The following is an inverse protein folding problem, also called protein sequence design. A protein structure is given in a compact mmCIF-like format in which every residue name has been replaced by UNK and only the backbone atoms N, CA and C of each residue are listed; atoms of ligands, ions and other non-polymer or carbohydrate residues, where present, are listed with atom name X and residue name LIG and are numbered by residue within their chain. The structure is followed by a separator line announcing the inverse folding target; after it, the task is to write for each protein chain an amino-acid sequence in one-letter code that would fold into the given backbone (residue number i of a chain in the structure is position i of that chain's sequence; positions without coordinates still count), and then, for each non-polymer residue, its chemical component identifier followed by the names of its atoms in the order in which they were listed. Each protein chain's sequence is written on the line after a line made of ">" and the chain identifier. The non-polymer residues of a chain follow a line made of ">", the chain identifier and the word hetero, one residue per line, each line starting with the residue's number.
data_IF_488460287450
#
_entry.id   IF_488460287450
#
_cell.length_a   1.000
_cell.length_b   1.000
_cell.length_c   1.000
_cell.angle_alpha   90.00
_cell.angle_beta   90.00
_cell.angle_gamma   90.00
#
_symmetry.space_group_name_H-M   'P 1'
#
loop_
_entity.id
_entity.type
_entity.pdbx_description
1 polymer ?
#
# COMPACT_ATOMS: atom_id res chain seq x y z
N UNK A 1 3.49 -21.78 -4.17
CA UNK A 1 2.59 -21.02 -3.57
C UNK A 1 1.67 -20.25 -4.61
N UNK A 2 0.42 -20.41 -4.58
CA UNK A 2 -0.39 -19.38 -5.48
C UNK A 2 -0.47 -17.81 -4.16
N UNK A 3 0.30 -16.83 -5.33
CA UNK A 3 -0.02 -15.46 -4.50
C UNK A 3 -1.71 -15.75 -4.93
N UNK A 4 -1.59 -14.68 -3.09
CA UNK A 4 -3.59 -14.50 -3.21
C UNK A 4 -3.51 -13.20 -4.27
N UNK A 5 -4.81 -13.91 -4.65
CA UNK A 5 -5.28 -12.49 -5.70
C UNK A 5 -5.82 -11.42 -5.24
N UNK A 6 -5.02 -9.98 -6.02
CA UNK A 6 -5.56 -8.97 -5.47
C UNK A 6 -6.98 -8.88 -5.02
N UNK A 7 -6.92 -8.47 -3.95
CA UNK A 7 -9.01 -8.14 -3.39
C UNK A 7 -9.23 -7.29 -4.37
N UNK A 8 -9.76 -7.34 -5.47
CA UNK A 8 -10.28 -6.38 -5.98
C UNK A 8 -11.62 -5.44 -5.09
N UNK A 9 -11.83 -6.31 -4.07
CA UNK A 9 -13.12 -5.75 -2.85
C UNK A 9 -12.12 -4.23 -2.39
N UNK A 10 -11.01 -4.63 -2.30
CA UNK A 10 -10.20 -3.34 -1.53
C UNK A 10 -9.92 -2.46 -2.23
N UNK A 11 -9.43 -2.83 -3.51
CA UNK A 11 -9.15 -1.62 -4.56
C UNK A 11 -10.38 -0.69 -4.28
N UNK A 12 -11.81 -1.06 -4.57
CA UNK A 12 -12.60 -0.34 -4.82
C UNK A 12 -13.05 0.60 -3.87
N UNK A 13 -12.87 -0.18 -2.80
CA UNK A 13 -13.26 0.06 -1.20
C UNK A 13 -11.98 1.88 -1.02
N UNK A 14 -10.89 2.39 -1.13
CA UNK A 14 -10.42 2.81 -1.22
C UNK A 14 -10.51 3.55 -2.25
N UNK A 15 -10.51 3.50 -3.91
CA UNK A 15 -11.26 4.39 -4.64
C UNK A 15 -11.97 4.77 -4.23
N UNK A 16 -12.94 4.42 -3.84
CA UNK A 16 -14.85 4.96 -3.19
C UNK A 16 -14.15 5.69 -2.43
N UNK A 17 -13.00 5.74 -1.14
CA UNK A 17 -13.00 6.58 -0.06
C UNK A 17 -12.61 7.84 -0.78
N UNK A 18 -11.60 7.78 -1.87
CA UNK A 18 -10.96 9.13 -2.12
C UNK A 18 -11.68 9.96 -3.10
N UNK A 19 -12.56 9.26 -4.08
CA UNK A 19 -13.97 9.60 -4.56
C UNK A 19 -14.84 10.85 -3.77
N UNK A 20 -15.27 10.26 -2.57
CA UNK A 20 -15.82 10.59 -1.60
C UNK A 20 -15.33 12.29 -1.13
N UNK A 21 -13.90 11.56 -0.46
CA UNK A 21 -13.09 12.55 -0.29
C UNK A 21 -12.87 14.11 -1.49
N UNK A 22 -12.39 13.73 -2.15
CA UNK A 22 -12.21 14.66 -3.28
C UNK A 22 -13.52 15.55 -3.42
N UNK A 23 -14.97 14.77 -3.16
CA UNK A 23 -15.81 15.87 -3.41
C UNK A 23 -15.85 16.24 -2.36
N UNK A 24 -15.97 15.94 -0.90
CA UNK A 24 -15.70 16.55 0.15
C UNK A 24 -15.09 17.95 0.38
N UNK A 25 -14.09 17.90 -0.83
CA UNK A 25 -12.86 18.89 -0.60
C UNK A 25 -13.61 20.07 -1.29
N UNK A 26 -13.70 19.25 -2.38
CA UNK A 26 -14.03 20.39 -3.75
C UNK A 26 -15.66 21.22 -3.53
N UNK A 27 -16.77 20.44 -2.75
CA UNK A 27 -17.98 20.98 -2.22
C UNK A 27 -19.02 20.29 -2.90
N UNK A 28 -18.77 19.18 -3.79
CA UNK A 28 -19.72 18.66 -4.92
C UNK A 28 -20.20 17.35 -4.24
N UNK A 29 -20.07 17.31 -2.61
CA UNK A 29 -20.59 15.89 -2.20
C UNK A 29 -21.63 16.05 -2.06
N UNK A 30 -22.74 14.35 -2.44
CA UNK A 30 -24.41 14.97 -2.44
C UNK A 30 -24.65 14.90 -1.32
N UNK A 31 -25.97 15.34 -1.32
CA UNK A 31 -26.53 15.45 0.22
C UNK A 31 -27.09 14.42 0.34
N UNK A 32 -27.29 13.45 1.81
CA UNK A 32 -27.81 11.90 2.24
C UNK A 32 -28.94 11.82 1.88
N UNK A 33 -29.94 12.73 2.50
CA UNK A 33 -31.13 12.70 1.97
C UNK A 33 -31.54 12.47 0.53
N UNK A 34 -31.07 12.94 -0.66
CA UNK A 34 -31.07 12.59 -2.13
C UNK A 34 -30.78 11.10 -2.18
N UNK A 35 -30.02 10.00 -1.25
CA UNK A 35 -29.62 9.23 -1.62
C UNK A 35 -31.08 8.16 -0.84
N UNK A 36 -32.02 8.77 -0.11
CA UNK A 36 -33.08 7.98 0.25
C UNK A 36 -34.22 8.01 -0.53
N UNK A 37 -33.67 8.98 -1.78
CA UNK A 37 -35.17 8.95 -2.69
C UNK A 37 -34.62 8.58 -4.22
N UNK A 38 -35.27 7.36 -4.73
CA UNK A 38 -35.40 5.91 -5.43
C UNK A 38 -35.37 7.24 -6.74
N UNK A 39 -36.09 8.21 -7.01
CA UNK A 39 -36.11 9.14 -7.91
C UNK A 39 -35.07 9.88 -7.88
N UNK A 40 -34.57 10.20 -7.47
CA UNK A 40 -33.02 11.02 -7.29
C UNK A 40 -32.21 10.23 -7.72
N UNK A 41 -32.01 8.59 -6.81
CA UNK A 41 -30.92 7.92 -7.06
C UNK A 41 -31.07 7.17 -8.94
N UNK A 42 -32.47 7.52 -9.05
CA UNK A 42 -32.53 6.95 -10.88
C UNK A 42 -32.55 7.49 -11.84
N UNK A 43 -32.30 9.09 -11.41
CA UNK A 43 -32.11 10.37 -12.11
C UNK A 43 -30.51 10.83 -12.47
N UNK A 44 -29.89 9.59 -11.64
CA UNK A 44 -28.63 10.15 -12.35
C UNK A 44 -28.17 8.85 -13.93
N UNK A 45 -27.66 9.92 -14.77
CA UNK A 45 -26.79 9.06 -15.38
C UNK A 45 -25.77 8.51 -16.54
N UNK A 46 -25.13 9.95 -15.50
CA UNK A 46 -23.53 9.92 -16.03
C UNK A 46 -22.70 9.20 -14.70
N UNK A 47 -21.93 8.26 -15.81
CA UNK A 47 -21.67 6.96 -14.29
C UNK A 47 -20.67 7.98 -13.33
N UNK A 48 -19.80 8.96 -13.55
CA UNK A 48 -19.15 9.28 -12.76
C UNK A 48 -20.19 9.91 -11.16
N UNK A 49 -21.17 10.28 -11.77
CA UNK A 49 -22.20 11.09 -10.49
C UNK A 49 -22.60 9.71 -9.79
N UNK A 50 -23.12 8.39 -10.76
CA UNK A 50 -23.27 7.32 -10.09
C UNK A 50 -22.26 6.62 -9.00
N UNK A 51 -20.85 6.37 -9.48
CA UNK A 51 -19.95 6.03 -8.71
C UNK A 51 -19.36 7.13 -7.71
N UNK A 52 -20.36 8.17 -7.49
CA UNK A 52 -19.99 9.43 -6.32
C UNK A 52 -21.17 9.26 -5.08
N UNK A 53 -22.25 8.96 -5.82
CA UNK A 53 -23.33 8.36 -5.03
C UNK A 53 -22.72 6.95 -3.89
N UNK A 54 -23.03 6.25 -4.89
CA UNK A 54 -22.25 5.01 -4.15
C UNK A 54 -20.95 5.32 -3.47
N UNK A 55 -19.93 5.68 -3.79
CA UNK A 55 -19.12 6.34 -2.23
C UNK A 55 -19.35 7.14 -1.34
N UNK A 56 -20.36 7.73 -1.45
CA UNK A 56 -20.67 8.84 -0.68
C UNK A 56 -21.20 7.91 0.08
N UNK A 57 -22.36 7.00 -0.52
CA UNK A 57 -22.84 5.86 0.55
C UNK A 57 -22.37 5.50 1.38
N UNK A 58 -21.16 4.76 1.46
CA UNK A 58 -20.21 4.09 1.67
C UNK A 58 -19.33 4.72 2.97
N UNK A 59 -18.98 5.58 2.65
CA UNK A 59 -18.47 6.72 3.38
C UNK A 59 -19.09 7.35 4.52
N UNK A 60 -20.50 7.04 4.30
CA UNK A 60 -21.29 7.85 5.11
C UNK A 60 -21.56 6.78 6.37
N UNK A 61 -22.10 5.44 5.73
CA UNK A 61 -22.20 4.11 6.33
C UNK A 61 -20.87 3.91 7.55
N UNK A 62 -19.61 4.10 7.02
CA UNK A 62 -18.39 4.13 7.63
C UNK A 62 -18.41 5.18 8.78
N UNK A 63 -18.47 6.44 8.53
CA UNK A 63 -19.02 7.48 9.50
C UNK A 63 -19.50 7.38 10.70
N UNK A 64 -20.96 6.61 10.30
CA UNK A 64 -21.68 6.42 11.22
C UNK A 64 -21.24 5.20 12.05
N UNK A 65 -20.40 4.30 11.82
CA UNK A 65 -19.99 2.92 12.39
C UNK A 65 -19.06 3.53 13.32
N UNK A 66 -17.57 4.25 12.69
CA UNK A 66 -16.53 4.48 13.59
C UNK A 66 -16.89 5.99 14.52
N UNK A 67 -18.13 6.53 14.63
CA UNK A 67 -18.39 8.14 14.95
C UNK A 67 -19.30 7.53 15.62
N UNK A 68 -20.51 6.75 15.82
CA UNK A 68 -21.34 6.64 16.58
C UNK A 68 -21.40 4.69 16.85
N UNK A 69 -20.84 4.40 16.72
CA UNK A 69 -20.31 2.75 16.97
C UNK A 69 -21.07 1.87 15.76
N UNK A 70 -20.54 0.56 15.69
CA UNK A 70 -20.50 -0.56 14.81
C UNK A 70 -22.22 -0.52 14.18
N UNK A 71 -23.08 -0.56 15.05
CA UNK A 71 -24.76 -0.61 14.80
C UNK A 71 -25.34 0.29 14.79
N UNK A 72 -24.87 1.70 14.57
CA UNK A 72 -25.55 2.95 14.54
C UNK A 72 -26.01 2.79 12.90
N UNK A 73 -25.58 2.44 12.05
CA UNK A 73 -25.95 2.29 10.25
C UNK A 73 -27.17 1.53 10.08
N UNK A 74 -26.80 0.16 11.12
CA UNK A 74 -28.29 -0.85 10.94
C UNK A 74 -29.31 -0.10 11.61
N UNK A 75 -28.94 0.37 12.92
CA UNK A 75 -30.25 1.28 13.80
C UNK A 75 -30.72 2.58 12.73
N UNK A 76 -30.04 3.50 12.16
CA UNK A 76 -30.90 4.08 11.20
C UNK A 76 -31.16 3.36 9.85
N UNK A 77 -30.98 2.59 9.39
CA UNK A 77 -31.80 1.94 8.46
C UNK A 77 -32.74 1.26 9.05
N UNK A 78 -32.90 0.64 10.23
CA UNK A 78 -34.01 0.19 10.29
C UNK A 78 -35.09 1.31 10.83
N UNK A 79 -35.04 2.27 11.35
CA UNK A 79 -35.66 3.68 11.85
C UNK A 79 -36.68 3.83 10.29
N UNK A 80 -35.54 4.25 9.09
CA UNK A 80 -36.33 4.61 8.24
C UNK A 80 -36.84 3.29 7.67
N UNK A 81 -37.08 2.05 7.69
CA UNK A 81 -37.39 1.23 6.88
C UNK A 81 -38.63 0.47 8.19
N UNK A 82 -39.20 1.59 9.08
CA UNK A 82 -40.52 1.87 9.79
C UNK A 82 -41.14 2.87 9.44
N UNK A 83 -40.46 3.58 8.42
CA UNK A 83 -41.17 5.18 8.17
C UNK A 83 -40.93 5.94 8.89
N UNK A 84 -39.99 6.33 9.62
CA UNK A 84 -39.72 7.79 9.89
C UNK A 84 -37.87 8.22 8.68
N UNK A 85 -38.29 9.35 8.22
CA UNK A 85 -37.28 10.33 7.76
C UNK A 85 -35.85 9.63 7.78
N UNK A 86 -35.18 10.12 6.80
CA UNK A 86 -33.11 10.02 6.97
C UNK A 86 -32.91 11.16 9.00
N UNK A 87 -33.70 12.45 8.63
CA UNK A 87 -33.36 13.65 9.62
C UNK A 87 -34.14 12.85 11.09
N UNK A 88 -35.01 12.19 10.85
CA UNK A 88 -35.55 12.07 12.64
C UNK A 88 -34.40 10.52 12.96
N UNK A 89 -34.19 9.61 12.16
CA UNK A 89 -33.14 8.47 12.50
C UNK A 89 -32.21 8.89 12.98
N UNK A 90 -31.11 9.69 12.05
CA UNK A 90 -29.95 10.18 12.57
C UNK A 90 -30.03 10.80 14.09
N UNK A 91 -31.10 11.55 14.08
CA UNK A 91 -31.24 12.51 15.04
C UNK A 91 -31.11 11.83 16.20
N UNK A 92 -32.03 10.00 16.17
CA UNK A 92 -32.66 9.88 17.07
C UNK A 92 -31.51 8.87 17.54
N UNK A 93 -30.68 8.19 16.73
CA UNK A 93 -29.80 7.21 17.10
C UNK A 93 -28.10 7.97 17.53
N UNK A 94 -27.79 8.92 16.71
CA UNK A 94 -26.61 9.57 17.08
C UNK A 94 -26.63 10.92 18.01
N UNK A 95 -27.91 11.29 18.00
CA UNK A 95 -28.05 12.84 19.28
C UNK A 95 -27.87 14.19 18.16
N UNK A 96 -27.52 13.78 16.66
CA UNK A 96 -26.88 15.08 16.09
C UNK A 96 -28.53 15.76 15.36
N UNK A 97 -28.52 16.58 15.35
CA UNK A 97 -29.61 17.38 14.28
C UNK A 97 -28.42 16.57 13.03
N UNK A 98 -29.55 17.13 11.73
CA UNK A 98 -28.80 16.56 10.22
C UNK A 98 -28.17 17.41 9.99
N UNK A 99 -28.24 18.82 10.13
CA UNK A 99 -27.13 19.61 9.39
C UNK A 99 -26.20 19.64 9.95
N UNK A 100 -25.81 19.49 11.60
CA UNK A 100 -24.96 19.07 12.12
C UNK A 100 -23.93 18.02 11.66
N UNK A 101 -24.86 16.73 11.43
CA UNK A 101 -24.61 15.85 11.14
C UNK A 101 -23.75 15.45 9.98
N UNK A 102 -24.11 16.17 9.10
CA UNK A 102 -23.65 16.40 7.51
C UNK A 102 -22.34 17.00 7.41
N UNK A 103 -22.05 18.23 8.45
CA UNK A 103 -20.98 19.05 8.42
C UNK A 103 -20.05 18.44 8.94
N UNK A 104 -19.92 17.56 10.28
CA UNK A 104 -19.06 16.42 10.83
C UNK A 104 -18.84 15.06 10.51
N UNK A 105 -20.01 15.09 9.35
CA UNK A 105 -19.73 13.71 8.17
C UNK A 105 -18.70 14.23 7.24
N UNK A 106 -18.95 15.78 6.35
CA UNK A 106 -17.65 16.62 5.45
C UNK A 106 -16.52 16.41 5.93
N UNK A 107 -16.44 17.23 7.35
CA UNK A 107 -14.83 17.54 8.20
C UNK A 107 -14.30 16.12 8.65
N UNK A 108 -15.22 15.26 8.47
CA UNK A 108 -14.61 13.53 9.36
C UNK A 108 -14.13 13.30 8.10
N UNK A 109 -14.40 12.90 6.61
CA UNK A 109 -13.97 12.94 5.15
C UNK A 109 -13.21 13.53 4.89
N UNK A 110 -12.96 14.57 4.76
CA UNK A 110 -11.58 15.22 4.47
C UNK A 110 -10.36 15.09 5.36
N UNK A 111 -10.62 14.76 6.61
CA UNK A 111 -9.36 14.32 7.74
C UNK A 111 -9.39 13.08 7.32
N UNK A 112 -10.29 11.96 6.73
CA UNK A 112 -10.15 10.60 7.16
C UNK A 112 -9.09 10.04 6.45
N UNK A 113 -8.16 8.80 7.10
CA UNK A 113 -7.62 8.09 5.78
C UNK A 113 -7.89 6.77 7.15
N UNK A 114 -7.40 5.86 5.45
CA UNK A 114 -7.72 4.69 5.92
C UNK A 114 -6.94 3.77 7.12
N UNK A 115 -7.37 3.31 8.19
CA UNK A 115 -6.19 2.70 9.19
C UNK A 115 -5.36 1.98 8.47
N UNK A 116 -6.14 0.21 7.74
CA UNK A 116 -5.08 -0.24 7.13
C UNK A 116 -4.32 0.44 6.07
N UNK A 117 -4.52 1.30 4.93
CA UNK A 117 -3.87 1.78 4.55
C UNK A 117 -2.78 2.81 4.92
N UNK A 118 -2.71 3.22 5.77
CA UNK A 118 -2.44 4.57 6.86
C UNK A 118 -1.26 3.44 7.69
N UNK A 119 -1.16 2.20 7.26
CA UNK A 119 -0.52 1.17 7.73
C UNK A 119 0.39 0.73 7.13
N UNK A 120 -0.50 0.11 5.66
CA UNK A 120 0.84 -0.19 4.72
C UNK A 120 1.50 0.78 3.82
N UNK A 121 0.67 2.00 3.92
CA UNK A 121 1.75 3.37 2.85
C UNK A 121 3.16 3.57 3.38
N UNK A 122 3.56 3.98 4.24
CA UNK A 122 4.72 4.11 5.03
C UNK A 122 5.72 2.51 4.63
N UNK A 123 5.13 1.48 5.16
CA UNK A 123 5.83 0.39 5.02
C UNK A 123 6.48 0.23 3.31
N UNK A 124 5.39 0.23 2.66
CA UNK A 124 5.36 0.03 0.83
C UNK A 124 6.53 1.37 0.34
N UNK A 125 6.38 2.18 0.76
CA UNK A 125 7.65 3.48 0.76
C UNK A 125 9.41 3.03 1.18
N UNK A 126 8.83 2.59 1.84
CA UNK A 126 10.17 2.16 2.76
C UNK A 126 10.85 1.01 2.16
N UNK A 127 10.17 -0.17 1.85
CA UNK A 127 10.51 -1.45 1.21
C UNK A 127 11.20 -0.62 -0.48
N UNK A 128 10.01 0.08 -1.00
CA UNK A 128 10.63 0.97 -2.36
C UNK A 128 11.48 1.39 -2.28
N UNK A 129 12.31 2.29 -1.27
CA UNK A 129 13.28 2.96 -1.06
C UNK A 129 14.41 1.87 -1.37
N UNK A 130 14.54 0.52 -0.26
CA UNK A 130 15.44 -0.07 -0.22
C UNK A 130 15.36 -1.07 -1.16
N UNK A 131 14.67 -1.47 -2.31
CA UNK A 131 15.14 -1.55 -3.42
C UNK A 131 15.27 -1.37 -4.74
N UNK A 132 15.31 0.45 -4.67
CA UNK A 132 16.14 0.96 -5.21
C UNK A 132 17.37 1.47 -5.05
N UNK A 133 17.82 1.17 -3.54
CA UNK A 133 18.90 1.02 -3.07
C UNK A 133 19.70 0.10 -3.38
N UNK A 134 19.55 -1.02 -3.69
CA UNK A 134 19.84 -2.14 -4.22
C UNK A 134 19.79 -2.32 -5.83
N UNK A 135 19.23 -1.71 -6.28
CA UNK A 135 19.22 -1.16 -8.08
C UNK A 135 20.17 0.04 -8.24
N UNK A 136 20.84 0.67 -7.37
CA UNK A 136 22.04 1.32 -7.13
C UNK A 136 23.25 0.93 -7.08
N UNK A 137 23.23 -0.29 -6.31
CA UNK A 137 24.42 -1.12 -5.86
C UNK A 137 23.94 -2.16 -7.15
N UNK A 138 23.38 -2.83 -7.42
CA UNK A 138 23.92 -3.18 -8.73
C UNK A 138 24.33 -2.65 -9.81
N UNK A 139 24.12 -1.30 -10.33
CA UNK A 139 24.57 -0.43 -11.24
C UNK A 139 26.03 0.01 -10.75
N UNK A 140 26.11 0.13 -10.04
CA UNK A 140 27.80 0.62 -9.33
C UNK A 140 28.50 -0.95 -9.64
N UNK A 141 27.93 -1.99 -9.45
CA UNK A 141 28.43 -3.48 -9.48
C UNK A 141 29.04 -3.68 -10.66
N UNK A 142 27.84 -3.10 -12.21
CA UNK A 142 28.10 -3.67 -13.21
C UNK A 142 29.15 -2.47 -14.12
N UNK A 143 29.25 -1.28 -13.41
CA UNK A 143 30.46 -0.54 -13.83
C UNK A 143 31.46 -0.56 -13.29
N UNK A 144 31.50 -1.67 -12.12
CA UNK A 144 33.05 -1.42 -12.16
C UNK A 144 33.75 -2.74 -12.73
N UNK A 145 32.31 -3.91 -12.76
CA UNK A 145 32.74 -5.52 -13.47
C UNK A 145 33.39 -4.98 -15.28
N UNK A 146 32.61 -3.35 -15.88
CA UNK A 146 33.03 -3.54 -17.43
C UNK A 146 34.11 -2.07 -17.41
N UNK A 147 34.86 -1.94 -15.97
CA UNK A 147 36.08 -1.52 -15.76
C UNK A 147 37.17 -1.81 -15.42
N UNK A 148 38.20 -1.37 -16.76
CA UNK A 148 39.15 -1.98 -16.65
C UNK A 148 40.34 -2.01 -15.32
N UNK A 149 39.77 -1.94 -14.02
CA UNK A 149 40.35 -1.19 -13.30
C UNK A 149 41.12 -2.55 -12.23
N UNK A 150 42.58 -2.17 -12.32
CA UNK A 150 43.40 -3.75 -11.32
C UNK A 150 42.34 -4.19 -10.13
N UNK A 151 43.14 -5.44 -9.68
CA UNK A 151 42.26 -5.83 -9.08
C UNK A 151 42.06 -5.41 -7.82
N UNK A 152 43.43 -4.73 -7.59
CA UNK A 152 43.12 -4.06 -5.74
C UNK A 152 42.82 -3.00 -5.73
N UNK A 153 42.42 -2.31 -6.51
CA UNK A 153 42.21 -1.04 -6.97
C UNK A 153 40.05 -1.39 -6.47
N UNK A 154 39.39 -2.34 -7.07
CA UNK A 154 38.07 -2.84 -6.80
C UNK A 154 38.02 -3.34 -5.49
N UNK A 155 38.53 -3.94 -4.46
CA UNK A 155 38.65 -4.61 -3.73
C UNK A 155 37.94 -3.62 -2.82
N UNK A 156 38.18 -2.28 -2.20
CA UNK A 156 37.58 -1.39 -1.38
C UNK A 156 35.93 -0.96 -1.73
N UNK A 157 35.80 -1.09 -3.23
CA UNK A 157 34.21 -0.88 -3.63
C UNK A 157 33.68 -2.08 -3.24
N UNK A 158 34.27 -3.26 -3.41
CA UNK A 158 33.54 -4.24 -3.39
C UNK A 158 32.99 -4.50 -1.87
N UNK A 159 34.16 -4.28 -1.42
CA UNK A 159 34.02 -4.21 0.49
C UNK A 159 32.64 -2.65 0.54
N UNK A 160 32.73 -2.00 0.08
CA UNK A 160 31.83 -0.45 -0.32
C UNK A 160 30.31 -1.00 -0.16
N UNK A 161 30.11 -2.04 -1.18
CA UNK A 161 29.51 -2.74 -1.95
C UNK A 161 28.51 -3.97 -0.85
N UNK A 162 29.37 -4.70 -0.35
CA UNK A 162 28.46 -5.71 0.41
C UNK A 162 28.17 -4.51 2.05
N UNK A 163 29.29 -3.57 1.98
CA UNK A 163 29.00 -3.03 3.69
C UNK A 163 27.42 -2.55 2.94
N UNK A 164 26.88 -1.64 2.25
CA UNK A 164 25.42 -1.38 2.05
C UNK A 164 24.67 -2.18 2.11
N UNK A 165 24.66 -3.76 1.26
CA UNK A 165 23.82 -4.22 1.39
C UNK A 165 23.39 -5.16 2.43
N UNK A 166 24.39 -4.91 3.42
CA UNK A 166 24.08 -5.61 4.75
C UNK A 166 23.26 -4.43 5.69
N UNK A 167 23.84 -3.12 5.29
CA UNK A 167 23.38 -2.02 6.19
C UNK A 167 21.41 -2.10 5.64
N UNK A 168 21.29 -2.40 4.13
CA UNK A 168 20.04 -2.54 3.34
C UNK A 168 19.04 -3.45 4.22
N UNK A 169 19.83 -4.84 4.39
CA UNK A 169 19.42 -6.10 5.19
C UNK A 169 19.12 -5.65 6.82
N UNK A 170 19.98 -4.88 7.42
CA UNK A 170 19.41 -4.33 8.73
C UNK A 170 18.68 -3.55 8.44
N UNK A 171 18.18 -2.18 7.86
CA UNK A 171 17.52 -1.50 7.69
C UNK A 171 15.66 -2.31 7.57
N UNK A 172 15.86 -3.14 6.22
CA UNK A 172 14.48 -3.91 6.37
C UNK A 172 14.02 -5.02 7.65
N UNK A 173 15.08 -5.73 8.32
CA UNK A 173 14.76 -6.80 9.43
C UNK A 173 14.32 -5.57 10.72
N UNK A 174 14.45 -3.58 10.93
CA UNK A 174 14.10 -2.75 11.96
C UNK A 174 12.64 -2.37 10.96
N UNK A 175 12.01 -3.01 10.14
CA UNK A 175 10.60 -2.58 9.56
C UNK A 175 10.49 -3.08 10.63
N UNK A 176 8.22 -2.49 10.98
CA UNK A 176 7.60 -2.74 11.72
C UNK A 176 6.50 -3.46 9.93
N UNK A 177 6.61 -4.80 9.42
CA UNK A 177 5.60 -5.46 8.48
C UNK A 177 4.17 -5.44 9.03
N UNK A 178 3.41 -4.60 8.40
CA UNK A 178 1.95 -4.55 8.36
C UNK A 178 1.49 -6.45 7.94
N UNK A 179 0.15 -6.77 9.56
CA UNK A 179 0.36 -8.20 9.29
C UNK A 179 -0.62 -8.61 8.24
N UNK A 180 -0.74 -7.87 7.07
CA UNK A 180 -1.53 -8.30 5.81
C UNK A 180 0.01 -8.51 5.00
N UNK A 181 0.98 -8.04 4.87
CA UNK A 181 2.11 -7.52 4.33
C UNK A 181 3.37 -8.98 5.09
N UNK A 182 3.36 -9.22 5.93
CA UNK A 182 3.96 -10.74 6.40
C UNK A 182 4.68 -11.31 5.64
N UNK A 183 4.20 -11.68 4.05
CA UNK A 183 4.39 -13.28 3.37
C UNK A 183 5.77 -11.72 2.25
N UNK A 184 5.18 -10.57 2.14
CA UNK A 184 5.88 -9.60 0.96
C UNK A 184 7.18 -9.48 2.07
N UNK A 185 7.01 -9.15 3.13
CA UNK A 185 8.19 -8.84 4.02
C UNK A 185 9.52 -10.18 4.33
N UNK A 186 8.90 -11.33 4.55
CA UNK A 186 9.60 -12.45 4.18
C UNK A 186 10.39 -12.53 2.74
N UNK A 187 8.86 -12.13 1.23
CA UNK A 187 10.02 -12.45 0.21
C UNK A 187 11.49 -11.18 0.24
N UNK A 188 10.49 -10.12 0.79
CA UNK A 188 12.42 -9.26 0.63
C UNK A 188 13.03 -9.16 1.51
N UNK A 189 13.38 -10.23 2.42
CA UNK A 189 14.30 -10.48 3.43
C UNK A 189 15.03 -11.54 2.70
N UNK A 190 14.41 -12.76 1.95
CA UNK A 190 15.25 -13.77 1.49
C UNK A 190 15.83 -13.43 -0.08
N UNK A 191 15.26 -12.14 -0.77
CA UNK A 191 16.05 -11.37 -1.77
C UNK A 191 17.64 -10.75 -1.29
N UNK A 192 17.06 -9.55 -0.30
CA UNK A 192 18.31 -9.35 0.03
C UNK A 192 18.95 -9.93 1.04
N UNK A 193 19.03 -11.11 1.13
CA UNK A 193 19.92 -12.06 1.72
C UNK A 193 20.55 -12.71 1.03
N UNK A 194 20.29 -12.87 -0.38
CA UNK A 194 20.62 -13.70 -1.64
C UNK A 194 21.52 -12.50 -2.34
N UNK A 195 21.33 -11.31 -2.07
CA UNK A 195 22.30 -9.71 -2.54
C UNK A 195 23.52 -9.98 -1.81
N UNK A 196 23.05 -10.09 -0.55
CA UNK A 196 24.69 -9.85 0.24
C UNK A 196 25.35 -11.04 0.19
N UNK A 197 24.81 -12.49 0.30
CA UNK A 197 25.40 -13.39 -0.20
C UNK A 197 26.52 -13.97 -1.12
N UNK A 198 25.55 -12.64 -2.54
CA UNK A 198 26.61 -12.94 -3.73
C UNK A 198 27.46 -11.53 -3.96
N UNK A 199 27.11 -10.55 -3.66
CA UNK A 199 28.26 -9.41 -2.94
C UNK A 199 29.43 -9.92 -2.39
N UNK A 200 29.35 -10.62 -1.04
CA UNK A 200 30.00 -11.48 -0.47
C UNK A 200 31.02 -12.34 -1.11
N UNK A 201 30.18 -13.22 -2.00
CA UNK A 201 31.22 -14.24 -2.64
C UNK A 201 32.02 -13.48 -4.13
N UNK A 202 31.38 -12.60 -4.66
CA UNK A 202 32.32 -11.56 -5.36
C UNK A 202 33.22 -10.92 -4.43
N UNK A 203 33.03 -10.52 -3.51
CA UNK A 203 34.77 -9.49 -2.82
C UNK A 203 35.55 -10.90 -2.22
N UNK A 204 35.20 -12.04 -1.47
CA UNK A 204 35.65 -13.38 -1.49
C UNK A 204 36.37 -14.07 -2.66
N UNK A 205 35.95 -13.86 -3.81
CA UNK A 205 36.85 -14.12 -4.74
C UNK A 205 38.09 -12.97 -5.69
N UNK A 206 37.76 -11.68 -5.51
CA UNK A 206 38.56 -10.68 -5.93
C UNK A 206 40.10 -10.92 -4.52
N UNK A 207 39.60 -11.19 -3.68
CA UNK A 207 40.40 -11.55 -1.95
C UNK A 207 41.38 -13.03 -2.37
N UNK A 208 40.91 -13.81 -2.73
CA UNK A 208 41.39 -15.07 -3.01
C UNK A 208 41.96 -15.36 -4.31
N UNK A 209 41.47 -14.97 -5.19
CA UNK A 209 41.06 -15.69 -6.62
C UNK A 209 40.83 -17.01 -6.85
N UNK A 210 40.34 -17.33 -5.59
CA UNK A 210 39.28 -19.09 -6.22
C UNK A 210 38.20 -19.43 -6.95
N UNK A 211 38.66 -20.05 -8.04
CA UNK A 211 37.28 -19.97 -9.25
C UNK A 211 36.19 -20.89 -8.53
N UNK A 212 36.10 -21.65 -7.69
CA UNK A 212 35.24 -22.20 -7.24
C UNK A 212 33.89 -21.31 -6.33
N UNK A 213 34.97 -20.03 -5.93
CA UNK A 213 33.83 -18.94 -4.88
C UNK A 213 33.46 -18.45 -6.26
N UNK A 214 33.83 -17.93 -7.26
CA UNK A 214 33.36 -17.16 -8.75
C UNK A 214 32.16 -17.90 -9.41
N UNK A 215 32.59 -19.40 -9.31
CA UNK A 215 31.09 -20.04 -9.55
C UNK A 215 29.94 -19.86 -8.81
N UNK A 216 30.54 -20.24 -7.68
CA UNK A 216 28.88 -19.78 -6.59
C UNK A 216 28.25 -18.45 -7.13
N UNK A 217 28.82 -17.81 -6.70
CA UNK A 217 28.81 -16.24 -6.94
C UNK A 217 28.04 -16.23 -8.47
N UNK A 218 28.23 -16.69 -9.23
CA UNK A 218 27.50 -16.78 -10.58
C UNK A 218 26.01 -17.70 -10.67
N UNK A 219 26.09 -18.86 -9.93
CA UNK A 219 25.23 -19.60 -9.23
C UNK A 219 24.37 -19.38 -8.47
N UNK A 220 23.88 -18.41 -8.15
CA UNK A 220 23.27 -17.44 -7.30
C UNK A 220 22.17 -16.26 -8.13
N UNK A 221 22.62 -16.11 -9.16
CA UNK A 221 22.52 -15.21 -10.31
C UNK A 221 21.03 -15.32 -10.87
N UNK A 222 20.05 -16.40 -11.18
CA UNK A 222 18.91 -16.99 -11.45
C UNK A 222 18.52 -16.89 -10.11
N UNK A 223 18.47 -17.01 -9.03
CA UNK A 223 17.75 -16.90 -7.73
C UNK A 223 17.63 -15.14 -7.26
N UNK A 224 18.26 -14.66 -7.49
CA UNK A 224 18.32 -13.49 -7.29
C UNK A 224 17.75 -12.43 -8.35
N UNK A 225 17.52 -12.80 -9.57
CA UNK A 225 16.66 -12.44 -10.72
C UNK A 225 15.66 -12.51 -10.35
N UNK A 226 15.11 -13.91 -10.25
CA UNK A 226 13.90 -14.75 -9.26
C UNK A 226 13.00 -14.00 -8.44
N UNK A 227 13.33 -13.82 -7.76
CA UNK A 227 13.38 -13.27 -6.37
C UNK A 227 13.14 -12.16 -6.53
N UNK A 228 13.57 -10.91 -7.34
CA UNK A 228 13.63 -9.62 -7.26
C UNK A 228 12.22 -9.24 -8.47
N UNK A 229 12.58 -9.68 -9.79
CA UNK A 229 11.41 -9.80 -9.97
C UNK A 229 9.47 -10.39 -9.53
N UNK A 230 9.67 -11.35 -8.77
CA UNK A 230 8.26 -11.45 -8.01
C UNK A 230 8.23 -10.43 -6.99
N UNK A 231 9.41 -10.61 -6.31
CA UNK A 231 9.06 -8.70 -5.15
C UNK A 231 8.60 -7.52 -5.29
N UNK A 232 9.45 -7.27 -6.85
CA UNK A 232 8.94 -5.69 -7.87
C UNK A 232 7.23 -6.27 -8.06
N UNK A 233 7.13 -7.02 -8.73
CA UNK A 233 5.35 -7.76 -9.10
C UNK A 233 4.79 -7.60 -7.56
N UNK A 234 4.93 -8.09 -6.80
CA UNK A 234 4.47 -8.01 -5.41
C UNK A 234 4.52 -6.44 -4.51
N UNK A 235 5.22 -6.24 -4.65
CA UNK A 235 4.85 -4.75 -4.33
C UNK A 235 4.38 -3.66 -4.95
N UNK A 236 4.36 -3.90 -6.03
CA UNK A 236 3.23 -3.28 -7.34
C UNK A 236 2.17 -3.71 -7.23
N UNK A 237 1.67 -5.08 -6.88
CA UNK A 237 0.16 -5.14 -6.07
C UNK A 237 0.13 -4.79 -5.42
N UNK A 238 0.77 -4.85 -4.29
CA UNK A 238 -0.10 -4.06 -3.05
C UNK A 238 0.01 -2.30 -2.99
N UNK A 239 1.17 -1.92 -4.16
CA UNK A 239 0.40 -0.40 -4.07
C UNK A 239 -0.50 0.19 -4.73
N UNK A 240 -1.14 -0.97 -6.21
CA UNK A 240 -2.31 -0.89 -6.50
C UNK A 240 -2.93 -1.42 -5.72
N UNK A 241 -3.38 -2.44 -5.26
CA UNK A 241 -4.60 -2.76 -4.17
C UNK A 241 -4.80 -1.55 -2.99
N UNK A 242 -4.00 -1.01 -2.24
CA UNK A 242 -4.24 -0.37 -1.46
C UNK A 242 -4.32 1.39 -2.08
N UNK A 243 -4.37 1.38 -3.10
CA UNK A 243 -4.17 3.07 -4.18
C UNK A 243 -3.53 3.70 -3.59
N UNK A 244 -2.10 3.67 -3.81
CA UNK A 244 -1.04 4.11 -2.99
C UNK A 244 -0.62 4.90 -4.18
N UNK A 245 -0.47 4.85 -5.19
CA UNK A 245 0.12 5.54 -6.82
C UNK A 245 -0.44 6.51 -6.87
#
# INVERSE_FOLDING_TARGET
>A
MRTARPDAGLLRIFQDADVAKAAAISGRLPELTALESQSSWNAQTYQEQVNLQYATAYMATRYMAETHGPLAPVNIVKQIGGGQPLTAAILQITGTQYGAFRSQFKDWLENWEDPDRAEVRPYATALGNILESVDDISRRRAEDLDSNSPRLSRIPLKEGLVGEAIDLQAELNGLTAPSSQADLHQSARGYLAAVVRWLSLELNYLESLTNSVLEEANNTIPEINAREFELKRDLSTVRFVYNLD
#
